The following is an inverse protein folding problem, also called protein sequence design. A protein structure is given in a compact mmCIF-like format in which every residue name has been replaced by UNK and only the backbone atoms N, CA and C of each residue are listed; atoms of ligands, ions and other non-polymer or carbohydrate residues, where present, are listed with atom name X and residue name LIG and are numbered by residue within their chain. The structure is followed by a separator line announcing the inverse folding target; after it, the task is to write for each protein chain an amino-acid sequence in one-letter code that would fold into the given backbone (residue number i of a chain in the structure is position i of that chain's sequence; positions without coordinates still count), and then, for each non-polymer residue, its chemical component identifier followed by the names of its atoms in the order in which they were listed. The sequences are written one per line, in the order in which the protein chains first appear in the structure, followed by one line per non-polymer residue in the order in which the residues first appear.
data_IF_342104297260
#
_entry.id   IF_342104297260
#
_cell.length_a   1.000
_cell.length_b   1.000
_cell.length_c   1.000
_cell.angle_alpha   90.00
_cell.angle_beta   90.00
_cell.angle_gamma   90.00
#
_symmetry.space_group_name_H-M   'P 1'
#
loop_
_entity.id
_entity.type
_entity.pdbx_description
1 polymer ?
#
# COMPACT_ATOMS: atom_id res chain seq x y z
N UNK A 1 24.18 -46.75 -32.25
CA UNK A 1 23.55 -46.47 -30.72
C UNK A 1 22.67 -46.01 -31.74
N UNK A 2 21.15 -46.09 -31.36
CA UNK A 2 20.13 -45.05 -31.59
C UNK A 2 19.72 -43.97 -30.99
N UNK A 3 19.82 -42.85 -31.71
CA UNK A 3 18.62 -41.84 -30.91
C UNK A 3 17.77 -42.08 -30.90
N UNK A 4 17.57 -42.58 -29.23
CA UNK A 4 15.73 -42.27 -28.71
C UNK A 4 15.18 -41.26 -29.02
N UNK A 5 14.30 -41.61 -29.70
CA UNK A 5 13.44 -40.71 -29.98
C UNK A 5 12.93 -39.86 -28.94
N UNK A 6 12.87 -38.84 -28.57
CA UNK A 6 12.80 -38.11 -27.25
C UNK A 6 11.42 -37.39 -27.76
N UNK A 7 10.32 -37.80 -27.25
CA UNK A 7 8.94 -37.40 -27.61
C UNK A 7 8.98 -35.54 -26.85
N UNK A 8 9.98 -34.43 -27.03
CA UNK A 8 9.42 -33.42 -26.89
C UNK A 8 7.97 -32.75 -26.95
N UNK A 9 7.40 -32.03 -26.30
CA UNK A 9 5.87 -30.91 -26.55
C UNK A 9 6.89 -30.52 -27.61
N UNK A 10 5.91 -30.48 -28.94
CA UNK A 10 5.73 -29.47 -29.65
C UNK A 10 4.72 -27.75 -28.91
N UNK A 11 5.10 -26.74 -29.04
CA UNK A 11 4.53 -25.69 -28.27
C UNK A 11 5.42 -24.66 -29.19
N UNK A 12 4.39 -23.29 -28.82
CA UNK A 12 4.78 -22.36 -29.37
C UNK A 12 5.46 -21.18 -28.21
N UNK A 13 5.24 -21.95 -27.14
CA UNK A 13 6.10 -21.26 -25.97
C UNK A 13 7.12 -21.16 -26.29
N UNK A 14 7.98 -20.16 -25.81
CA UNK A 14 9.92 -19.70 -25.74
C UNK A 14 10.14 -20.64 -24.46
N UNK A 15 11.54 -21.56 -24.76
CA UNK A 15 11.59 -22.19 -23.94
C UNK A 15 12.71 -21.39 -22.34
N UNK A 16 12.72 -20.12 -23.08
CA UNK A 16 12.91 -18.87 -22.04
C UNK A 16 11.90 -18.19 -21.55
N UNK A 17 11.97 -18.07 -20.56
CA UNK A 17 10.12 -17.06 -19.61
C UNK A 17 10.72 -15.52 -19.80
N UNK A 18 11.81 -15.35 -19.69
CA UNK A 18 12.03 -13.92 -20.68
C UNK A 18 11.05 -12.75 -19.84
N UNK A 19 11.08 -13.22 -17.90
CA UNK A 19 9.82 -12.25 -17.43
C UNK A 19 10.52 -11.15 -17.31
N UNK A 20 11.41 -10.10 -17.11
CA UNK A 20 11.91 -8.79 -17.53
C UNK A 20 11.08 -8.20 -18.59
N UNK A 21 11.39 -8.86 -19.34
CA UNK A 21 10.97 -7.48 -20.62
C UNK A 21 8.82 -8.30 -21.04
N UNK A 22 8.84 -9.49 -21.11
CA UNK A 22 7.36 -10.38 -21.12
C UNK A 22 6.19 -9.48 -20.33
N UNK A 23 6.32 -9.25 -18.80
CA UNK A 23 5.54 -8.51 -18.04
C UNK A 23 5.25 -7.77 -18.16
N UNK A 24 6.24 -6.77 -18.70
CA UNK A 24 5.91 -5.35 -19.03
C UNK A 24 5.15 -4.91 -20.08
N UNK A 25 4.95 -6.04 -21.41
CA UNK A 25 4.02 -6.21 -22.78
C UNK A 25 2.77 -6.87 -22.13
N UNK A 26 2.95 -7.54 -20.77
CA UNK A 26 1.52 -8.15 -20.48
C UNK A 26 0.90 -7.13 -19.84
N UNK A 27 1.22 -6.23 -19.06
CA UNK A 27 0.67 -4.99 -18.26
C UNK A 27 0.05 -4.27 -19.51
N UNK A 28 1.20 -3.56 -20.59
CA UNK A 28 0.61 -3.05 -21.48
C UNK A 28 -0.62 -3.38 -22.52
N UNK A 29 -0.97 -5.00 -22.48
CA UNK A 29 -2.25 -5.82 -22.85
C UNK A 29 -3.04 -5.45 -22.24
N UNK A 30 -3.14 -5.63 -21.09
CA UNK A 30 -3.90 -5.19 -20.10
C UNK A 30 -4.56 -3.85 -19.85
N UNK A 31 -3.84 -2.85 -20.33
CA UNK A 31 -3.97 -1.44 -20.08
C UNK A 31 -5.07 -1.50 -21.10
N UNK A 32 -4.17 -1.38 -22.13
CA UNK A 32 -4.58 -1.38 -23.38
C UNK A 32 -6.57 -2.02 -23.89
N UNK A 33 -6.63 -3.24 -23.18
CA UNK A 33 -8.16 -3.64 -23.30
C UNK A 33 -8.66 -3.32 -22.26
N UNK A 34 -8.41 -2.52 -21.05
CA UNK A 34 -9.17 -1.86 -20.02
C UNK A 34 -9.37 -2.97 -19.51
N UNK A 35 -8.59 -3.78 -19.12
CA UNK A 35 -8.89 -5.49 -18.50
C UNK A 35 -9.80 -4.67 -16.79
N UNK A 36 -9.48 -3.84 -16.31
CA UNK A 36 -10.21 -3.71 -14.78
C UNK A 36 -11.28 -3.61 -15.02
N UNK A 37 -11.77 -2.57 -16.08
CA UNK A 37 -13.08 -1.86 -16.54
C UNK A 37 -13.92 -3.44 -16.44
N UNK A 38 -13.23 -4.03 -17.42
CA UNK A 38 -14.36 -4.95 -17.88
C UNK A 38 -14.38 -5.97 -16.90
N UNK A 39 -13.85 -6.24 -16.02
CA UNK A 39 -13.86 -7.52 -15.37
C UNK A 39 -14.91 -6.70 -14.49
N UNK A 40 -14.97 -5.57 -13.73
CA UNK A 40 -15.85 -4.45 -12.50
C UNK A 40 -17.15 -5.30 -13.66
N UNK A 41 -17.37 -4.63 -14.92
CA UNK A 41 -18.66 -4.67 -15.41
C UNK A 41 -19.25 -5.89 -15.84
N UNK A 42 -18.47 -7.44 -15.72
CA UNK A 42 -18.69 -8.64 -15.98
C UNK A 42 -19.80 -9.19 -14.74
N UNK A 43 -18.77 -8.34 -13.24
CA UNK A 43 -19.12 -8.96 -11.96
C UNK A 43 -20.36 -7.89 -11.47
N UNK A 44 -20.71 -6.76 -11.78
CA UNK A 44 -21.38 -6.32 -11.63
C UNK A 44 -23.51 -6.78 -10.97
N UNK A 45 -23.10 -6.69 -9.85
CA UNK A 45 -24.86 -7.46 -9.28
C UNK A 45 -24.51 -9.07 -8.82
N UNK A 46 -23.37 -9.28 -9.19
CA UNK A 46 -22.59 -10.61 -8.03
C UNK A 46 -22.56 -10.78 -6.85
N UNK A 47 -22.53 -11.62 -6.26
CA UNK A 47 -22.03 -11.61 -4.66
C UNK A 47 -20.69 -10.69 -4.20
N UNK A 48 -20.65 -10.00 -3.30
CA UNK A 48 -19.61 -9.51 -3.42
C UNK A 48 -18.53 -10.01 -2.14
N UNK A 49 -17.04 -10.01 -2.40
CA UNK A 49 -16.01 -10.60 -2.02
C UNK A 49 -15.06 -9.35 -1.47
N UNK A 50 -14.93 -9.16 -0.13
CA UNK A 50 -14.08 -7.90 0.15
C UNK A 50 -13.08 -8.20 0.78
N UNK A 51 -11.64 -8.05 0.54
CA UNK A 51 -10.66 -8.37 0.99
C UNK A 51 -9.91 -7.01 1.66
N UNK A 52 -9.96 -6.49 2.86
CA UNK A 52 -9.51 -5.55 3.22
C UNK A 52 -7.75 -5.09 3.36
N UNK A 53 -7.53 -4.23 2.76
CA UNK A 53 -6.02 -4.17 2.85
C UNK A 53 -5.62 -3.69 4.37
N UNK A 54 -4.70 -4.39 4.59
CA UNK A 54 -3.44 -3.39 5.60
C UNK A 54 -2.49 -2.28 5.04
N UNK A 55 -2.53 -1.50 4.91
CA UNK A 55 -2.12 -0.43 4.48
C UNK A 55 -0.83 -0.36 4.98
N UNK A 56 0.21 -0.24 3.93
CA UNK A 56 1.48 0.27 4.06
C UNK A 56 2.30 1.90 4.30
N UNK A 57 3.10 2.16 5.24
CA UNK A 57 3.75 3.11 5.17
C UNK A 57 4.45 3.70 4.19
N UNK A 58 4.12 5.06 3.74
CA UNK A 58 4.11 5.89 2.30
C UNK A 58 5.07 6.32 2.44
N UNK A 59 6.36 5.26 2.66
CA UNK A 59 7.77 5.83 2.89
C UNK A 59 8.89 4.81 2.22
N UNK A 60 9.88 5.12 1.42
CA UNK A 60 10.43 4.23 0.88
C UNK A 60 10.05 3.26 -0.08
N UNK A 61 10.83 2.67 -1.08
CA UNK A 61 10.84 1.47 -2.09
C UNK A 61 9.72 0.35 -1.30
N UNK A 62 8.63 -0.56 -2.03
CA UNK A 62 8.59 -1.58 -1.54
C UNK A 62 9.73 -2.91 -1.21
N UNK A 63 9.45 -3.42 -0.64
CA UNK A 63 10.31 -4.45 -0.22
C UNK A 63 10.16 -6.00 -0.29
N UNK A 64 10.47 -7.04 -0.34
CA UNK A 64 10.29 -8.09 -0.29
C UNK A 64 8.94 -8.87 0.45
N UNK A 65 8.64 -8.60 1.55
CA UNK A 65 7.32 -8.57 2.28
C UNK A 65 6.39 -8.05 1.53
N UNK A 66 6.46 -6.40 1.56
CA UNK A 66 5.33 -5.51 0.52
C UNK A 66 5.40 -6.07 -0.27
N UNK A 67 5.89 -7.26 -1.24
CA UNK A 67 5.95 -7.40 -2.21
C UNK A 67 4.67 -8.85 -2.27
N UNK A 68 5.46 -9.75 -1.39
CA UNK A 68 4.72 -10.58 -0.97
C UNK A 68 3.54 -10.76 -0.30
N UNK A 69 2.97 -9.52 0.06
CA UNK A 69 1.50 -9.17 0.79
C UNK A 69 0.66 -8.99 -0.11
N UNK A 70 1.18 -8.49 -1.01
CA UNK A 70 0.26 -7.77 -2.34
C UNK A 70 -0.16 -8.79 -3.02
N UNK A 71 0.74 -9.61 -3.71
CA UNK A 71 0.68 -10.70 -4.75
C UNK A 71 -0.26 -11.71 -3.86
N UNK A 72 0.25 -12.12 -2.49
CA UNK A 72 -0.68 -13.09 -2.57
C UNK A 72 -2.15 -12.55 -2.13
N UNK A 73 -2.68 -10.87 -2.05
CA UNK A 73 -3.99 -10.70 -1.93
C UNK A 73 -4.31 -10.64 -3.28
N UNK A 74 -3.52 -10.15 -4.47
CA UNK A 74 -4.23 -10.30 -5.63
C UNK A 74 -4.55 -12.01 -6.08
N UNK A 75 -3.82 -12.76 -5.33
CA UNK A 75 -4.02 -13.91 -5.63
C UNK A 75 -5.35 -14.17 -4.96
N UNK A 76 -5.42 -14.31 -4.26
CA UNK A 76 -7.54 -14.18 -3.68
C UNK A 76 -7.97 -13.32 -4.26
N UNK A 77 -8.19 -12.29 -4.27
CA UNK A 77 -8.98 -10.87 -5.08
C UNK A 77 -9.59 -11.72 -6.54
N UNK A 78 -8.37 -12.36 -7.73
CA UNK A 78 -8.96 -13.36 -8.57
C UNK A 78 -9.25 -14.11 -8.12
N UNK A 79 -8.87 -15.17 -7.49
CA UNK A 79 -9.64 -16.61 -7.25
C UNK A 79 -11.07 -16.39 -7.02
N UNK A 80 -11.03 -15.43 -6.31
CA UNK A 80 -12.80 -15.03 -5.93
C UNK A 80 -13.67 -14.34 -7.32
N UNK A 81 -12.99 -13.74 -7.90
CA UNK A 81 -13.22 -13.13 -9.21
C UNK A 81 -12.91 -13.91 -10.35
N UNK A 82 -12.47 -14.99 -10.59
CA UNK A 82 -13.00 -15.99 -11.47
C UNK A 82 -13.93 -17.20 -11.18
N UNK A 83 -14.47 -17.39 -9.72
CA UNK A 83 -15.46 -18.15 -8.91
C UNK A 83 -16.44 -17.40 -9.15
N UNK A 84 -16.34 -16.52 -9.69
CA UNK A 84 -17.73 -15.70 -10.18
C UNK A 84 -18.09 -14.51 -9.12
N UNK A 85 -17.49 -14.21 -8.44
CA UNK A 85 -17.85 -13.30 -7.49
C UNK A 85 -17.40 -11.81 -7.72
N UNK A 86 -18.21 -10.50 -7.13
CA UNK A 86 -17.78 -9.30 -7.50
C UNK A 86 -16.54 -9.37 -6.52
N UNK A 87 -15.45 -9.35 -6.78
CA UNK A 87 -14.39 -9.51 -6.00
C UNK A 87 -13.80 -7.44 -6.61
N UNK A 88 -13.66 -7.15 -5.83
CA UNK A 88 -12.95 -5.08 -5.57
C UNK A 88 -11.50 -5.46 -5.11
N UNK A 89 -10.64 -4.90 -5.29
CA UNK A 89 -9.37 -4.96 -4.21
C UNK A 89 -9.14 -3.27 -4.30
N UNK A 90 -9.59 -2.60 -3.07
CA UNK A 90 -9.09 -1.07 -2.61
C UNK A 90 -7.64 -0.86 -1.79
N UNK A 91 -6.50 -0.83 -2.97
CA UNK A 91 -5.64 -0.38 -2.28
C UNK A 91 -5.66 0.80 -1.16
N UNK A 92 -4.70 0.80 -0.01
CA UNK A 92 -5.09 1.87 0.70
C UNK A 92 -3.55 1.77 1.48
N UNK A 93 -2.93 3.38 2.34
CA UNK A 93 -1.88 3.35 2.22
C UNK A 93 -1.45 4.17 3.90
N UNK A 94 -0.67 4.08 4.83
CA UNK A 94 -0.57 4.30 5.95
C UNK A 94 0.32 6.05 5.68
N UNK A 95 -0.19 7.10 6.07
CA UNK A 95 0.46 8.62 6.06
C UNK A 95 0.84 9.37 6.76
N UNK A 96 0.89 8.80 7.86
CA UNK A 96 1.01 9.31 9.62
C UNK A 96 1.87 8.98 10.40
N UNK A 97 2.16 9.48 11.26
CA UNK A 97 3.13 9.40 12.07
C UNK A 97 4.90 9.28 11.89
N UNK A 98 5.55 8.86 12.96
CA UNK A 98 6.97 8.92 13.26
C UNK A 98 7.29 8.07 11.68
N UNK A 99 7.15 7.12 11.15
CA UNK A 99 7.77 6.52 10.45
C UNK A 99 7.80 7.67 8.55
N UNK A 100 6.82 8.47 8.59
CA UNK A 100 6.64 9.98 7.68
C UNK A 100 8.05 10.90 7.80
N UNK A 101 7.13 11.14 9.40
CA UNK A 101 8.28 12.63 10.30
C UNK A 101 9.33 12.24 10.20
N UNK A 102 9.69 10.88 10.41
CA UNK A 102 11.55 10.79 10.79
C UNK A 102 12.17 11.19 9.56
N UNK A 103 11.40 10.84 8.14
CA UNK A 103 12.06 10.89 6.67
C UNK A 103 12.33 12.39 6.38
N UNK A 104 11.26 12.93 6.61
CA UNK A 104 11.30 14.85 6.76
C UNK A 104 12.39 15.14 7.35
N UNK A 105 12.43 14.93 8.85
CA UNK A 105 13.93 14.89 9.83
C UNK A 105 15.20 15.15 9.38
N UNK A 106 15.34 13.49 8.73
CA UNK A 106 16.42 13.19 8.21
C UNK A 106 16.99 14.19 6.88
N UNK A 107 15.90 14.47 6.20
CA UNK A 107 16.23 15.38 4.89
C UNK A 107 16.78 16.99 5.29
N UNK A 108 15.91 17.47 6.78
CA UNK A 108 16.55 18.20 6.76
C UNK A 108 17.82 18.86 8.00
N UNK A 109 18.04 17.05 8.76
CA UNK A 109 19.38 17.04 9.11
C UNK A 109 20.85 17.06 7.96
N UNK A 110 19.74 16.86 6.31
CA UNK A 110 21.61 16.77 5.65
C UNK A 110 21.09 17.92 4.92
N UNK A 111 20.42 18.71 5.09
CA UNK A 111 20.24 20.10 4.37
C UNK A 111 20.56 21.14 5.48
N UNK A 112 20.97 20.40 6.65
CA UNK A 112 21.36 21.31 8.16
C UNK A 112 19.91 22.30 8.74
N UNK A 113 19.13 22.10 8.60
CA UNK A 113 17.45 22.90 8.72
C UNK A 113 17.28 22.49 10.14
N UNK A 114 16.79 23.17 11.42
CA UNK A 114 16.62 22.31 11.94
C UNK A 114 15.16 22.45 12.58
N UNK A 115 14.49 21.37 12.70
CA UNK A 115 13.11 21.02 12.79
C UNK A 115 12.48 21.86 13.70
N UNK A 116 12.72 22.19 14.73
CA UNK A 116 12.29 23.08 16.00
C UNK A 116 12.33 24.47 15.30
N UNK A 117 12.79 25.05 14.70
CA UNK A 117 12.45 26.39 13.60
C UNK A 117 11.81 26.25 12.42
N UNK A 118 11.42 25.38 12.15
CA UNK A 118 10.26 25.19 11.33
C UNK A 118 8.66 25.16 11.54
N UNK A 119 8.11 25.88 11.01
CA UNK A 119 6.40 25.64 11.10
C UNK A 119 5.78 24.52 11.12
N UNK A 120 4.66 24.51 12.38
CA UNK A 120 4.50 23.11 12.27
C UNK A 120 3.92 22.69 11.49
N UNK A 121 3.06 23.80 10.32
CA UNK A 121 1.78 24.11 9.68
C UNK A 121 2.87 23.56 8.45
N UNK A 122 3.58 23.90 8.38
CA UNK A 122 5.02 23.31 7.05
C UNK A 122 5.57 22.53 7.30
N UNK A 123 5.97 21.95 7.80
CA UNK A 123 6.65 20.46 8.29
C UNK A 123 5.69 19.40 8.13
N UNK A 124 4.33 19.80 8.90
CA UNK A 124 3.14 18.58 8.78
C UNK A 124 2.54 18.65 6.94
N UNK A 125 2.63 20.00 6.19
CA UNK A 125 2.44 19.84 4.76
C UNK A 125 3.70 19.16 4.25
N UNK A 126 5.04 19.27 4.46
CA UNK A 126 5.98 18.70 3.69
C UNK A 126 5.70 16.88 3.39
N UNK A 127 5.05 16.84 5.29
CA UNK A 127 5.52 15.06 5.40
C UNK A 127 3.85 14.81 4.48
N UNK A 128 2.97 15.60 3.99
CA UNK A 128 1.30 15.37 3.16
C UNK A 128 2.31 14.95 1.83
N UNK A 129 3.52 16.03 1.48
CA UNK A 129 3.74 16.17 -0.05
C UNK A 129 4.45 14.45 -0.13
N UNK A 130 5.16 14.29 0.82
CA UNK A 130 6.09 13.29 0.44
C UNK A 130 5.51 11.74 0.70
N UNK A 131 4.07 11.93 1.78
CA UNK A 131 3.06 10.71 1.88
C UNK A 131 2.86 10.61 -0.12
N UNK A 132 2.22 11.64 -0.42
CA UNK A 132 1.87 11.85 -1.57
C UNK A 132 2.32 11.26 -2.62
N UNK A 133 3.75 11.58 -2.71
CA UNK A 133 5.16 11.03 -3.53
C UNK A 133 5.13 9.88 -3.40
N UNK A 134 5.15 9.15 -2.49
CA UNK A 134 5.45 7.69 -2.21
C UNK A 134 4.32 7.02 -2.83
N UNK A 135 3.19 7.38 -2.41
CA UNK A 135 1.70 6.96 -2.84
C UNK A 135 1.98 6.37 -4.57
N UNK A 136 2.11 7.69 -5.36
CA UNK A 136 2.43 7.48 -6.64
C UNK A 136 3.52 6.40 -6.94
N UNK A 137 4.59 6.15 -6.44
CA UNK A 137 5.83 5.54 -6.57
C UNK A 137 5.19 4.43 -6.38
N UNK A 138 4.63 3.92 -5.24
CA UNK A 138 4.38 2.17 -4.74
C UNK A 138 2.82 1.86 -5.67
N UNK A 139 2.47 2.89 -6.47
CA UNK A 139 1.15 2.18 -7.68
C UNK A 139 2.19 2.08 -8.42
N UNK A 140 3.08 2.24 -9.12
CA UNK A 140 3.83 2.06 -10.30
C UNK A 140 4.27 0.76 -9.99
N UNK A 141 5.13 0.27 -9.09
CA UNK A 141 5.66 -0.55 -8.21
C UNK A 141 4.54 -1.97 -7.87
N UNK A 142 3.72 -1.98 -7.57
CA UNK A 142 2.77 -2.59 -7.56
C UNK A 142 1.73 -2.76 -8.29
N UNK A 143 1.66 -1.87 -9.54
CA UNK A 143 1.28 -2.46 -10.74
C UNK A 143 2.08 -2.91 -11.55
N UNK A 144 3.62 -2.75 -11.20
CA UNK A 144 4.98 -3.48 -12.04
C UNK A 144 4.61 -5.49 -11.50
N UNK A 145 4.38 -5.14 -10.59
CA UNK A 145 4.00 -6.64 -10.18
C UNK A 145 2.44 -7.39 -10.54
N UNK A 146 1.63 -6.65 -11.09
CA UNK A 146 1.01 -7.27 -11.81
C UNK A 146 -0.53 -6.72 -10.73
N UNK A 147 -0.19 -6.53 -9.86
CA UNK A 147 -1.24 -6.26 -8.83
C UNK A 147 -2.76 -5.40 -9.62
N UNK A 148 -3.69 -6.06 -9.57
CA UNK A 148 -5.53 -5.55 -9.70
C UNK A 148 -5.60 -4.90 -8.70
N UNK A 149 -5.92 -3.64 -9.16
CA UNK A 149 -7.01 -2.66 -7.69
C UNK A 149 -7.78 -1.67 -8.31
N UNK A 150 -8.37 -1.01 -7.58
CA UNK A 150 -9.27 0.32 -7.41
C UNK A 150 -7.88 1.80 -7.32
N UNK A 151 -7.20 1.56 -8.09
CA UNK A 151 -6.19 2.48 -8.05
C UNK A 151 -6.62 3.64 -8.13
N UNK A 152 -7.29 4.25 -8.64
CA UNK A 152 -8.19 5.99 -9.24
C UNK A 152 -8.50 6.17 -7.13
N UNK A 153 -9.73 5.49 -7.12
CA UNK A 153 -10.33 5.11 -5.57
C UNK A 153 -9.53 4.80 -3.96
N UNK A 154 -8.46 4.54 -4.24
CA UNK A 154 -7.40 4.22 -3.15
C UNK A 154 -8.10 4.70 -2.15
N UNK A 155 -7.84 4.10 -0.79
CA UNK A 155 -7.78 4.70 0.87
C UNK A 155 -6.95 5.24 0.94
N UNK A 156 -6.08 6.57 1.72
CA UNK A 156 -5.60 6.97 2.20
C UNK A 156 -5.97 7.63 3.63
N UNK A 157 -4.99 7.30 4.40
CA UNK A 157 -4.36 7.75 5.55
C UNK A 157 -5.19 9.59 6.00
N UNK A 158 -4.15 9.99 5.01
CA UNK A 158 -4.39 11.85 5.00
C UNK A 158 -5.44 11.95 4.22
N UNK A 159 -6.23 11.31 3.83
CA UNK A 159 -7.51 12.13 3.10
C UNK A 159 -8.23 12.94 3.94
N UNK A 160 -8.71 14.17 3.92
CA UNK A 160 -10.00 14.57 4.87
C UNK A 160 -10.67 14.03 5.16
N UNK A 161 -11.66 13.03 4.02
CA UNK A 161 -12.72 11.95 4.45
C UNK A 161 -12.44 11.00 5.97
N UNK A 162 -11.21 10.05 5.23
CA UNK A 162 -10.30 9.58 6.09
C UNK A 162 -9.79 9.92 7.67
N UNK A 163 -9.54 11.28 8.03
CA UNK A 163 -9.16 12.14 8.87
C UNK A 163 -10.41 12.58 9.81
N UNK A 164 -11.95 13.03 8.82
CA UNK A 164 -12.94 13.21 9.79
C UNK A 164 -13.31 12.12 10.49
N UNK A 165 -13.30 10.75 9.16
CA UNK A 165 -14.13 9.43 9.98
C UNK A 165 -13.22 9.32 11.23
N UNK A 166 -11.87 9.42 11.46
CA UNK A 166 -11.26 9.01 12.27
C UNK A 166 -11.54 9.63 13.76
N UNK A 167 -11.90 11.10 13.60
CA UNK A 167 -12.81 12.29 14.58
C UNK A 167 -13.73 11.33 15.24
N UNK A 168 -14.64 11.19 13.94
CA UNK A 168 -16.36 11.10 14.33
C UNK A 168 -16.29 9.46 15.18
N UNK A 169 -15.40 8.81 15.34
CA UNK A 169 -15.03 7.22 15.33
C UNK A 169 -14.73 7.74 17.36
N UNK A 170 -13.69 8.17 17.29
CA UNK A 170 -13.31 8.78 18.56
C UNK A 170 -13.84 9.93 19.54
N UNK A 171 -14.57 10.15 18.58
CA UNK A 171 -16.02 11.31 19.39
C UNK A 171 -16.73 10.37 19.48
N UNK A 172 -17.38 9.01 19.26
CA UNK A 172 -18.54 8.02 19.97
C UNK A 172 -17.87 7.45 21.11
N UNK A 173 -16.34 7.34 21.42
CA UNK A 173 -15.77 6.27 22.80
C UNK A 173 -15.45 8.01 23.91
N UNK A 174 -15.66 9.29 23.07
CA UNK A 174 -15.73 10.41 24.51
C UNK A 174 -17.29 10.47 25.10
N UNK A 175 -18.87 10.54 23.90
CA UNK A 175 -19.73 10.24 24.59
C UNK A 175 -20.51 9.17 25.13
N UNK A 176 -19.80 7.86 24.41
CA UNK A 176 -19.86 7.00 25.31
C UNK A 176 -19.12 6.58 27.30
N UNK A 177 -18.35 8.18 27.40
CA UNK A 177 -17.59 7.90 28.24
C UNK A 177 -16.62 6.81 28.96
N UNK A 178 -16.45 6.23 27.57
CA UNK A 178 -15.06 5.15 27.44
C UNK A 178 -13.81 5.71 27.60
N UNK A 179 -14.01 6.63 27.19
CA UNK A 179 -12.69 7.74 26.37
C UNK A 179 -12.36 8.50 28.02
N UNK A 180 -11.42 8.50 28.67
CA UNK A 180 -11.07 9.03 29.66
C UNK A 180 -9.56 9.32 29.67
N UNK A 181 -9.03 10.76 30.44
CA UNK A 181 -7.49 11.07 30.43
C UNK A 181 -7.17 10.60 31.69
N UNK A 182 -5.67 9.92 31.33
CA UNK A 182 -5.26 9.02 32.06
C UNK A 182 -3.34 9.46 32.48
N UNK A 183 -2.79 8.84 33.27
CA UNK A 183 -1.39 8.91 33.45
C UNK A 183 -0.61 7.50 33.17
N UNK A 184 0.14 7.26 32.50
CA UNK A 184 0.69 5.77 31.90
C UNK A 184 2.26 5.97 31.94
N UNK A 185 3.40 5.61 32.58
CA UNK A 185 4.66 5.32 31.98
C UNK A 185 4.93 5.13 31.26
N UNK A 186 5.34 5.93 30.27
CA UNK A 186 5.74 5.38 28.90
C UNK A 186 7.74 5.65 28.77
N UNK A 187 7.99 4.76 27.49
CA UNK A 187 9.27 4.74 27.13
C UNK A 187 9.09 6.27 25.93
N UNK A 188 9.91 7.06 26.27
CA UNK A 188 10.08 8.89 25.35
C UNK A 188 11.78 8.42 24.76
N UNK A 189 11.59 8.70 23.25
CA UNK A 189 12.73 9.03 23.27
C UNK A 189 12.66 10.29 22.87
N UNK A 190 14.46 11.02 23.44
CA UNK A 190 15.00 12.01 24.25
C UNK A 190 15.02 12.67 22.90
N UNK A 191 15.69 12.56 21.73
CA UNK A 191 16.05 12.68 20.83
C UNK A 191 15.00 13.19 19.77
N UNK A 192 14.01 12.28 19.12
CA UNK A 192 13.05 12.81 18.71
C UNK A 192 11.93 13.04 19.21
N UNK A 193 11.65 13.57 20.98
CA UNK A 193 11.14 14.27 22.07
C UNK A 193 9.77 13.69 21.63
N UNK A 194 9.47 13.12 21.41
CA UNK A 194 8.51 11.50 21.19
C UNK A 194 8.02 10.50 22.25
N UNK A 195 6.57 10.16 22.83
CA UNK A 195 6.43 9.11 23.36
C UNK A 195 6.70 7.83 21.83
N UNK A 196 7.34 6.55 22.76
CA UNK A 196 7.12 5.22 21.62
C UNK A 196 5.93 4.80 22.27
N UNK A 197 5.40 3.79 20.99
CA UNK A 197 4.96 2.82 21.58
C UNK A 197 5.77 1.46 21.40
N UNK A 198 5.22 0.51 22.19
CA UNK A 198 6.15 -0.64 22.69
C UNK A 198 6.53 -1.56 21.07
N UNK A 199 5.88 -1.43 20.43
CA UNK A 199 6.38 -2.11 18.76
C UNK A 199 7.46 -1.13 18.09
N UNK A 200 7.95 -0.04 18.79
CA UNK A 200 9.07 1.38 18.42
C UNK A 200 10.20 1.15 19.30
N UNK A 201 10.03 0.28 20.13
CA UNK A 201 11.43 -0.09 21.24
C UNK A 201 11.56 -1.55 20.65
N UNK A 202 13.43 -1.25 20.28
CA UNK A 202 14.36 -2.42 20.02
C UNK A 202 15.21 -2.21 21.17
N UNK A 203 15.32 -3.56 21.33
CA UNK A 203 15.97 -4.28 22.70
C UNK A 203 17.70 -4.70 22.34
#
# INVERSE_FOLDING_TARGET
MSKEDINLPKTSFSMKANLPNKEPEIIKIWENMNLYKKLRESRKGKEKFILHDGPPYANGHIHMGTALNKILKDMIVRFHQMNGKDSVYVPGWDCHGLPIEWMIEEQYKKNKKNKDEVPIKSFRLECRDFAAKWIKIHTQEFKRLGVEGDWKNHYSTMSFDAEAQIVRELGKFLLDETLYQGYKPVLLSTVEKTALADAEVEY
#
